data_IF_375938993524
#
_entry.id   IF_375938993524
#
_cell.length_a   1.000
_cell.length_b   1.000
_cell.length_c   1.000
_cell.angle_alpha   90.00
_cell.angle_beta   90.00
_cell.angle_gamma   90.00
#
_symmetry.space_group_name_H-M   'P 1'
#
loop_
_entity.id
_entity.type
_entity.pdbx_description
1 polymer ?
#
# COMPACT_ATOMS: atom_id res chain seq x y z
N UNK A 1 71.19 -32.31 -39.17
CA UNK A 1 69.96 -32.49 -39.19
C UNK A 1 69.27 -31.82 -37.89
N UNK A 2 68.75 -30.28 -38.13
CA UNK A 2 67.72 -29.45 -37.01
C UNK A 2 66.65 -29.71 -37.06
N UNK A 3 66.59 -29.80 -35.52
CA UNK A 3 64.96 -30.49 -35.10
C UNK A 3 64.25 -28.97 -34.03
N UNK A 4 63.12 -28.45 -34.39
CA UNK A 4 62.48 -27.89 -33.65
C UNK A 4 62.45 -26.85 -33.06
N UNK A 5 61.06 -25.73 -33.36
CA UNK A 5 60.76 -24.67 -33.69
C UNK A 5 59.44 -24.61 -31.80
N UNK A 6 60.28 -24.01 -30.68
CA UNK A 6 58.66 -23.90 -30.21
C UNK A 6 57.64 -23.55 -30.36
N UNK A 7 56.60 -23.83 -29.92
CA UNK A 7 55.17 -23.78 -29.61
C UNK A 7 54.75 -23.18 -28.24
N UNK A 8 54.26 -22.57 -27.79
CA UNK A 8 53.91 -21.82 -26.33
C UNK A 8 52.76 -22.62 -25.73
N UNK A 9 52.30 -23.13 -25.15
CA UNK A 9 50.85 -23.47 -24.47
C UNK A 9 50.24 -22.61 -23.70
N UNK A 10 48.54 -22.45 -23.85
CA UNK A 10 47.57 -21.60 -23.35
C UNK A 10 47.88 -21.46 -21.87
N UNK A 11 47.60 -20.27 -21.48
CA UNK A 11 46.97 -19.62 -20.04
C UNK A 11 45.56 -20.55 -19.91
N UNK A 12 45.20 -21.24 -18.91
CA UNK A 12 44.17 -21.59 -18.16
C UNK A 12 44.35 -20.88 -17.04
N UNK A 13 43.41 -20.44 -16.69
CA UNK A 13 42.92 -20.03 -14.82
C UNK A 13 41.59 -19.34 -15.25
N UNK A 14 40.67 -19.72 -15.15
CA UNK A 14 38.98 -19.04 -14.52
C UNK A 14 39.57 -18.67 -13.04
N UNK A 15 40.00 -17.74 -12.82
CA UNK A 15 39.79 -16.98 -11.42
C UNK A 15 38.61 -16.97 -11.09
N UNK A 16 37.80 -17.80 -10.61
CA UNK A 16 36.14 -17.60 -10.21
C UNK A 16 36.46 -16.76 -8.64
N UNK A 17 35.74 -15.44 -9.20
CA UNK A 17 35.60 -14.39 -7.89
C UNK A 17 34.27 -14.82 -7.42
N UNK A 18 34.95 -15.45 -6.05
CA UNK A 18 34.22 -15.39 -4.98
C UNK A 18 32.79 -14.30 -4.71
N UNK A 19 31.80 -14.21 -4.63
CA UNK A 19 31.09 -13.23 -3.93
C UNK A 19 31.72 -12.77 -3.13
N UNK A 20 31.80 -11.29 -2.62
CA UNK A 20 32.26 -10.91 -1.30
C UNK A 20 30.60 -10.79 -0.57
N UNK A 21 30.89 -11.23 1.01
CA UNK A 21 29.76 -11.11 1.35
C UNK A 21 29.04 -9.98 2.21
N UNK A 22 28.06 -10.56 0.80
CA UNK A 22 26.78 -9.21 0.70
C UNK A 22 26.66 -8.46 2.10
N UNK A 23 27.36 -7.23 2.03
CA UNK A 23 26.95 -6.23 3.32
C UNK A 23 25.29 -5.96 3.59
N UNK A 24 25.24 -6.81 4.69
CA UNK A 24 23.12 -6.58 4.89
C UNK A 24 23.44 -5.24 5.05
N UNK A 25 22.76 -4.69 3.57
CA UNK A 25 22.03 -3.08 4.18
C UNK A 25 20.75 -3.28 4.62
N UNK A 26 20.84 -3.07 6.06
CA UNK A 26 20.24 -2.33 6.80
C UNK A 26 19.78 -1.19 6.19
N UNK A 27 18.29 -1.38 4.91
CA UNK A 27 17.83 0.04 4.61
C UNK A 27 17.01 0.30 5.56
N UNK A 28 17.33 1.35 6.56
CA UNK A 28 15.64 1.59 6.90
C UNK A 28 14.78 2.29 6.66
N UNK A 29 14.08 1.33 5.67
CA UNK A 29 13.05 1.80 4.31
C UNK A 29 12.07 0.49 5.01
N UNK A 30 10.81 0.76 5.06
CA UNK A 30 9.90 -0.52 5.24
C UNK A 30 9.55 -1.37 4.25
N UNK A 31 9.68 -2.39 4.23
CA UNK A 31 9.37 -3.22 3.06
C UNK A 31 8.14 -3.38 2.75
N UNK A 32 7.28 -2.87 3.66
CA UNK A 32 5.62 -2.61 3.27
C UNK A 32 4.75 -1.48 3.57
N UNK A 33 3.82 -0.94 2.77
CA UNK A 33 3.16 -0.04 2.97
C UNK A 33 1.82 0.15 2.99
N UNK A 34 0.60 0.72 3.94
CA UNK A 34 -0.69 0.75 3.70
C UNK A 34 -0.83 1.69 3.11
N UNK A 35 -1.29 1.86 1.60
CA UNK A 35 -1.90 3.02 1.11
C UNK A 35 -3.05 3.02 1.10
N UNK A 36 -4.08 4.36 1.41
CA UNK A 36 -5.22 4.65 2.01
C UNK A 36 -5.48 6.30 1.37
N UNK A 37 -6.93 5.84 0.99
CA UNK A 37 -7.62 7.09 0.22
C UNK A 37 -9.05 7.83 1.08
N UNK A 38 -8.86 8.41 1.60
CA UNK A 38 -10.23 8.37 2.37
C UNK A 38 -11.18 9.63 1.82
N UNK A 39 -12.67 8.85 1.60
CA UNK A 39 -13.64 10.04 1.34
C UNK A 39 -14.30 10.47 3.05
N UNK A 40 -14.92 11.47 2.60
CA UNK A 40 -15.03 12.50 3.60
C UNK A 40 -16.79 12.90 3.63
N UNK A 41 -17.34 13.38 4.55
CA UNK A 41 -18.47 14.00 4.09
C UNK A 41 -18.56 15.50 4.29
N UNK A 42 -18.55 16.05 3.00
CA UNK A 42 -18.16 17.49 2.41
C UNK A 42 -20.05 18.38 2.01
N UNK A 43 -19.78 19.94 1.64
CA UNK A 43 -20.66 20.66 1.71
C UNK A 43 -20.04 21.73 0.34
N UNK A 44 -20.67 21.71 -0.51
CA UNK A 44 -20.48 22.88 -1.42
C UNK A 44 -20.93 23.99 -1.02
N UNK A 45 -19.27 25.06 -1.21
CA UNK A 45 -19.29 26.09 -0.51
C UNK A 45 -19.09 26.51 0.74
N UNK A 46 -18.44 25.66 1.55
CA UNK A 46 -18.38 25.72 2.96
C UNK A 46 -16.93 24.82 3.31
N UNK A 47 -15.95 25.62 3.14
CA UNK A 47 -14.89 25.10 3.74
C UNK A 47 -14.39 24.91 5.46
N UNK A 48 -15.61 25.61 6.55
CA UNK A 48 -15.51 25.40 7.53
C UNK A 48 -16.33 24.32 8.35
N UNK A 49 -16.76 23.47 7.41
CA UNK A 49 -17.55 21.97 7.47
C UNK A 49 -16.68 21.00 8.03
N UNK A 50 -17.23 20.26 9.19
CA UNK A 50 -16.89 19.40 9.91
C UNK A 50 -16.91 18.48 9.18
N UNK A 51 -15.70 17.83 8.42
CA UNK A 51 -15.60 16.57 8.04
C UNK A 51 -15.60 15.17 9.04
N UNK A 52 -16.24 14.52 7.90
CA UNK A 52 -16.18 12.98 8.94
C UNK A 52 -15.91 11.97 7.88
N UNK A 53 -15.06 10.82 8.17
CA UNK A 53 -14.46 9.74 7.43
C UNK A 53 -15.76 8.81 7.12
N UNK A 54 -15.92 8.63 5.73
CA UNK A 54 -17.24 7.79 5.24
C UNK A 54 -16.96 6.41 4.40
N UNK A 55 -15.87 6.75 3.91
CA UNK A 55 -14.92 5.60 3.29
C UNK A 55 -13.17 5.48 3.89
N UNK A 56 -13.20 4.16 3.81
CA UNK A 56 -11.57 3.87 4.96
C UNK A 56 -11.28 2.61 3.92
N UNK A 57 -10.79 2.71 3.23
CA UNK A 57 -10.13 1.46 2.42
C UNK A 57 -8.43 1.56 2.50
N UNK A 58 -7.84 0.49 3.10
CA UNK A 58 -6.42 0.36 2.61
C UNK A 58 -6.10 -1.21 2.03
N UNK A 59 -5.00 -0.69 1.41
CA UNK A 59 -4.66 -1.91 0.45
C UNK A 59 -2.65 -1.84 0.82
N UNK A 60 -2.40 -3.15 1.36
CA UNK A 60 -1.45 -3.08 1.39
C UNK A 60 -0.25 -3.50 0.25
N UNK A 61 0.79 -2.97 -0.11
CA UNK A 61 1.62 -2.32 -0.98
C UNK A 61 3.44 -3.34 -0.20
N UNK A 62 3.93 -4.17 -1.04
CA UNK A 62 5.20 -4.91 -0.08
C UNK A 62 6.31 -4.43 -1.37
N UNK A 63 7.18 -4.26 -1.44
CA UNK A 63 8.50 -3.42 -1.76
C UNK A 63 8.96 -4.62 -2.78
N UNK A 64 8.45 -6.31 -2.98
CA UNK A 64 9.11 -6.95 -3.92
C UNK A 64 7.96 -7.51 -4.87
N UNK A 65 6.68 -6.55 -4.35
CA UNK A 65 5.57 -6.86 -5.35
C UNK A 65 5.25 -5.36 -5.95
N UNK A 66 4.96 -5.65 -7.23
CA UNK A 66 4.35 -4.78 -8.41
C UNK A 66 3.52 -4.17 -8.51
N UNK A 67 2.55 -5.12 -7.22
CA UNK A 67 1.01 -4.50 -7.80
C UNK A 67 0.31 -4.82 -5.86
N UNK A 68 -0.76 -4.23 -6.22
CA UNK A 68 -1.43 -4.14 -4.85
C UNK A 68 -2.52 -5.46 -4.78
N UNK A 69 -1.78 -6.26 -3.71
CA UNK A 69 -2.72 -7.16 -3.32
C UNK A 69 -4.00 -6.82 -2.86
N UNK A 70 -4.78 -7.17 -3.69
CA UNK A 70 -6.19 -7.08 -3.48
C UNK A 70 -6.95 -8.08 -2.53
N UNK A 71 -6.26 -9.16 -2.17
CA UNK A 71 -6.95 -10.43 -1.42
C UNK A 71 -6.58 -9.45 -0.26
N UNK A 72 -5.95 -8.95 0.14
CA UNK A 72 -5.32 -8.40 1.45
C UNK A 72 -5.30 -6.72 1.92
N UNK A 73 -6.71 -6.56 1.08
CA UNK A 73 -7.02 -4.74 1.76
C UNK A 73 -8.24 -5.12 2.82
N UNK A 74 -7.97 -3.74 3.51
CA UNK A 74 -9.81 -3.14 4.23
C UNK A 74 -10.36 -2.63 3.56
N UNK A 75 -11.45 -2.68 3.45
CA UNK A 75 -12.78 -1.17 3.33
C UNK A 75 -13.56 -1.24 4.37
N UNK A 76 -14.39 -0.38 4.13
CA UNK A 76 -15.14 -0.18 4.57
C UNK A 76 -15.71 1.21 4.48
N UNK A 77 -17.29 1.33 4.63
CA UNK A 77 -17.81 2.92 4.58
C UNK A 77 -18.09 2.73 6.16
N UNK A 78 -17.81 4.36 6.44
CA UNK A 78 -18.40 4.75 8.01
C UNK A 78 -19.68 5.65 8.10
N UNK A 79 -20.36 5.21 9.15
CA UNK A 79 -21.42 6.22 9.32
C UNK A 79 -20.82 7.51 9.91
N UNK A 80 -21.28 8.66 9.58
CA UNK A 80 -20.77 9.89 9.92
C UNK A 80 -22.11 9.99 11.32
N UNK A 81 -21.86 10.53 12.41
CA UNK A 81 -22.52 10.99 13.23
C UNK A 81 -22.69 12.01 14.22
N UNK A 82 -21.94 13.23 13.11
CA UNK A 82 -22.30 14.64 13.71
C UNK A 82 -22.99 15.14 12.89
N UNK A 83 -23.34 15.06 10.92
CA UNK A 83 -23.83 15.34 10.19
C UNK A 83 -24.27 14.09 9.37
N UNK A 84 -25.25 13.29 9.42
CA UNK A 84 -25.48 11.77 9.30
C UNK A 84 -26.27 11.68 7.59
N UNK A 85 -26.48 12.98 7.31
CA UNK A 85 -27.30 13.03 5.93
C UNK A 85 -26.36 13.94 5.03
N UNK A 86 -25.48 13.26 4.27
CA UNK A 86 -24.46 13.36 2.75
C UNK A 86 -25.45 14.60 2.14
N UNK A 87 -24.27 15.61 1.65
CA UNK A 87 -25.09 16.50 1.18
C UNK A 87 -24.85 15.77 -1.16
N UNK A 88 -25.74 16.28 -1.28
CA UNK A 88 -25.69 15.98 -3.05
C UNK A 88 -24.54 15.69 -3.68
N UNK A 89 -23.63 17.60 -3.06
CA UNK A 89 -22.70 17.92 -3.72
C UNK A 89 -21.42 16.63 -3.53
N UNK A 90 -21.39 15.98 -2.00
CA UNK A 90 -20.86 15.02 -1.56
C UNK A 90 -21.06 13.39 -2.23
N UNK A 91 -22.37 13.13 -2.39
CA UNK A 91 -22.70 12.00 -2.94
C UNK A 91 -22.23 12.09 -4.54
N UNK A 92 -22.10 12.94 -5.12
CA UNK A 92 -21.75 13.34 -6.18
C UNK A 92 -20.59 13.14 -6.79
N UNK A 93 -20.04 13.86 -5.85
CA UNK A 93 -18.20 13.61 -5.94
C UNK A 93 -17.94 12.23 -5.23
N UNK A 94 -18.06 11.56 -4.69
CA UNK A 94 -17.71 10.32 -3.98
C UNK A 94 -18.17 9.36 -4.70
N UNK A 95 -19.12 9.17 -5.04
CA UNK A 95 -20.64 7.98 -5.28
C UNK A 95 -20.58 7.51 -4.45
N UNK A 96 -20.58 7.74 -3.22
CA UNK A 96 -21.31 7.29 -1.79
C UNK A 96 -22.98 7.81 -1.44
N UNK A 97 -23.71 6.38 -1.38
CA UNK A 97 -25.24 6.92 -1.50
C UNK A 97 -25.13 7.04 0.01
N UNK A 98 -26.61 7.42 0.41
CA UNK A 98 -27.17 7.43 1.88
C UNK A 98 -27.29 6.47 2.52
N UNK A 99 -27.67 5.30 1.57
CA UNK A 99 -27.92 4.08 2.14
C UNK A 99 -27.13 3.54 2.39
N UNK A 100 -25.70 3.46 1.75
CA UNK A 100 -24.22 3.01 2.15
C UNK A 100 -23.99 3.25 3.67
N UNK A 101 -23.89 4.58 3.79
CA UNK A 101 -23.18 5.18 5.11
C UNK A 101 -24.28 4.72 6.53
N UNK A 102 -25.61 4.72 5.84
CA UNK A 102 -26.79 4.65 7.04
C UNK A 102 -26.39 3.24 7.31
N UNK A 103 -26.02 2.05 6.88
CA UNK A 103 -26.03 0.84 6.92
C UNK A 103 -24.57 0.41 7.18
N UNK A 104 -23.43 1.45 7.62
CA UNK A 104 -22.09 1.18 8.21
C UNK A 104 -21.82 1.37 9.76
N UNK A 105 -21.01 0.69 10.30
CA UNK A 105 -20.72 1.27 11.30
C UNK A 105 -20.21 2.08 11.39
N UNK A 106 -19.81 2.88 12.90
CA UNK A 106 -19.35 4.21 12.97
C UNK A 106 -17.77 3.93 12.89
N UNK A 107 -17.09 5.01 13.15
CA UNK A 107 -15.89 5.16 12.45
C UNK A 107 -15.01 4.62 13.88
N UNK A 108 -15.62 4.47 15.21
CA UNK A 108 -14.89 3.59 16.17
C UNK A 108 -15.18 2.19 16.25
N UNK A 109 -16.09 1.79 15.59
CA UNK A 109 -16.09 -0.15 15.30
C UNK A 109 -15.13 -0.32 13.93
N UNK A 110 -15.28 0.87 12.90
CA UNK A 110 -14.38 0.65 11.92
C UNK A 110 -12.89 0.70 12.26
N UNK A 111 -11.91 1.34 13.67
CA UNK A 111 -10.97 1.24 13.60
C UNK A 111 -10.69 0.38 14.54
N UNK A 112 -11.63 -0.37 15.06
CA UNK A 112 -11.06 -1.03 15.84
C UNK A 112 -11.47 -2.85 15.18
N UNK A 113 -11.85 -2.67 13.91
CA UNK A 113 -12.23 -3.59 12.94
C UNK A 113 -10.56 -3.27 11.88
N UNK A 114 -10.12 -2.17 11.76
CA UNK A 114 -8.35 -2.10 11.38
C UNK A 114 -7.77 -2.67 12.54
N UNK A 115 -7.78 -2.31 13.73
CA UNK A 115 -6.63 -2.86 14.48
C UNK A 115 -6.40 -4.40 14.25
N UNK A 116 -7.64 -5.62 14.32
CA UNK A 116 -8.18 -6.62 14.55
C UNK A 116 -7.87 -6.86 12.92
N UNK A 117 -7.63 -6.74 12.34
CA UNK A 117 -7.45 -6.87 10.64
C UNK A 117 -6.12 -6.87 10.96
N UNK A 118 -5.18 -5.81 10.79
CA UNK A 118 -3.83 -5.58 11.10
C UNK A 118 -2.95 -6.88 11.77
N UNK A 119 -3.73 -7.29 13.13
CA UNK A 119 -3.22 -8.53 13.81
C UNK A 119 -3.37 -9.56 13.13
N UNK A 120 -4.26 -10.28 12.32
CA UNK A 120 -4.04 -11.23 11.81
C UNK A 120 -3.32 -11.75 10.60
#
# INVERSE_FOLDING_TARGET
>A
TMTQKSSSPSVSGDVALEPSPTTCRHTNRPSTFLVTDFEATCMQDNTFFDQEIIEFPIHILRQDENQINKKESFHSFVKPTTHPHLSDFCTQLTGITQKQVDAAPTLEVVLNNVHNWLLK
#
